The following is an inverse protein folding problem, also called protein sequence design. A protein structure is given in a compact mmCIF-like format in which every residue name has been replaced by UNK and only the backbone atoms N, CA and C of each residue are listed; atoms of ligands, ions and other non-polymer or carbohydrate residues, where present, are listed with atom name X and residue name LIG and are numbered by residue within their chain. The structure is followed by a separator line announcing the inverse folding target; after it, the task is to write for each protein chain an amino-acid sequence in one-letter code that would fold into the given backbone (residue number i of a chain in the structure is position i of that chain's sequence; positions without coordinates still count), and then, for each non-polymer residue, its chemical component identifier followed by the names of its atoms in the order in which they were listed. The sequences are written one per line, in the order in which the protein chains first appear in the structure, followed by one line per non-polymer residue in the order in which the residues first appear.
data_IF_829105084611
#
_entry.id   IF_829105084611
#
_cell.length_a   1.000
_cell.length_b   1.000
_cell.length_c   1.000
_cell.angle_alpha   90.00
_cell.angle_beta   90.00
_cell.angle_gamma   90.00
#
_symmetry.space_group_name_H-M   'P 1'
#
loop_
_entity.id
_entity.type
_entity.pdbx_description
1 polymer ?
#
# COMPACT_ATOMS: atom_id res chain seq x y z
N UNK A 1 30.96 51.40 8.23
CA UNK A 1 29.87 50.45 7.61
C UNK A 1 30.11 48.97 8.35
N UNK A 2 29.63 48.83 8.99
CA UNK A 2 28.75 47.57 10.15
C UNK A 2 27.68 47.01 10.20
N UNK A 3 27.00 47.14 9.78
CA UNK A 3 25.22 47.31 9.87
C UNK A 3 24.45 46.41 8.81
N UNK A 4 25.27 46.12 7.87
CA UNK A 4 24.36 45.48 6.58
C UNK A 4 24.61 44.06 6.51
N UNK A 5 24.69 43.11 7.80
CA UNK A 5 24.47 41.70 7.33
C UNK A 5 23.79 40.91 8.72
N UNK A 6 23.61 41.54 9.26
CA UNK A 6 22.80 40.68 10.26
C UNK A 6 20.65 41.08 9.58
N UNK A 7 20.46 41.67 8.70
CA UNK A 7 19.19 41.75 8.62
C UNK A 7 18.99 40.32 6.96
N UNK A 8 20.13 40.27 6.34
CA UNK A 8 19.29 38.91 5.38
C UNK A 8 19.24 37.56 6.71
N UNK A 9 20.24 37.43 7.47
CA UNK A 9 19.90 36.04 8.33
C UNK A 9 18.64 35.76 9.12
N UNK A 10 17.64 36.79 9.14
CA UNK A 10 16.27 36.46 9.55
C UNK A 10 15.43 36.09 8.88
N UNK A 11 16.16 36.37 7.73
CA UNK A 11 14.63 36.18 6.41
C UNK A 11 14.62 34.61 5.88
N UNK A 12 15.87 33.84 6.25
CA UNK A 12 15.59 32.16 6.26
C UNK A 12 15.04 31.75 7.25
N UNK A 13 14.76 32.15 8.28
CA UNK A 13 14.11 31.28 9.64
C UNK A 13 12.65 31.03 9.80
N UNK A 14 12.22 32.27 8.74
CA UNK A 14 10.63 32.16 8.44
C UNK A 14 9.72 31.57 7.38
N UNK A 15 10.56 30.76 6.84
CA UNK A 15 10.62 29.74 5.46
C UNK A 15 9.79 28.12 6.09
N UNK A 16 10.29 28.36 7.04
CA UNK A 16 10.07 26.64 8.05
C UNK A 16 8.54 26.37 9.13
N UNK A 17 7.87 28.06 9.04
CA UNK A 17 6.83 27.76 9.64
C UNK A 17 5.82 27.99 9.18
N UNK A 18 5.81 27.52 7.81
CA UNK A 18 4.11 28.10 7.49
C UNK A 18 3.93 26.59 6.63
N UNK A 19 4.20 25.71 7.06
CA UNK A 19 3.64 23.68 6.96
C UNK A 19 2.47 23.42 7.68
N UNK A 20 2.34 24.68 8.58
CA UNK A 20 1.31 23.67 9.70
C UNK A 20 -0.65 24.13 9.74
N UNK A 21 -1.09 25.08 8.97
CA UNK A 21 -2.19 25.18 9.32
C UNK A 21 -3.34 25.31 8.27
N UNK A 22 -3.25 25.05 7.12
CA UNK A 22 -4.11 24.53 6.54
C UNK A 22 -4.23 22.86 5.47
N UNK A 23 -3.96 21.88 6.14
CA UNK A 23 -4.57 20.73 5.44
C UNK A 23 -6.18 20.77 5.20
N UNK A 24 -6.28 20.70 3.90
CA UNK A 24 -7.18 20.55 2.77
C UNK A 24 -8.15 19.31 3.39
N UNK A 25 -9.13 19.49 3.72
CA UNK A 25 -10.28 18.35 4.07
C UNK A 25 -10.38 17.28 3.31
N UNK A 26 -9.55 17.15 1.95
CA UNK A 26 -9.60 16.20 0.73
C UNK A 26 -8.16 15.55 1.40
N UNK A 27 -7.03 16.21 2.23
CA UNK A 27 -5.47 15.23 2.27
C UNK A 27 -5.64 15.05 3.72
N UNK A 28 -6.74 15.06 5.00
CA UNK A 28 -7.27 14.80 5.96
C UNK A 28 -7.57 13.41 5.96
N UNK A 29 -8.73 13.56 4.92
CA UNK A 29 -9.50 12.43 4.53
C UNK A 29 -8.19 11.35 3.89
N UNK A 30 -7.60 11.93 3.27
CA UNK A 30 -7.02 10.68 2.27
C UNK A 30 -5.99 9.78 3.39
N UNK A 31 -5.43 10.86 4.30
CA UNK A 31 -4.98 10.59 5.77
C UNK A 31 -5.55 9.41 6.42
N UNK A 32 -6.45 9.74 6.80
CA UNK A 32 -7.32 8.78 7.93
C UNK A 32 -7.41 7.83 7.38
N UNK A 33 -8.03 7.87 5.74
CA UNK A 33 -8.67 6.23 4.97
C UNK A 33 -7.20 5.29 5.31
N UNK A 34 -6.08 6.28 5.21
CA UNK A 34 -4.66 4.96 5.14
C UNK A 34 -4.19 4.76 6.75
N UNK A 35 -4.59 5.49 7.48
CA UNK A 35 -3.89 5.11 8.79
C UNK A 35 -4.74 3.46 9.48
N UNK A 36 -5.32 2.83 8.97
CA UNK A 36 -5.33 1.10 9.22
C UNK A 36 -4.30 0.55 8.75
N UNK A 37 -2.95 1.09 8.11
CA UNK A 37 -1.62 0.36 7.61
C UNK A 37 -0.99 0.02 8.94
N UNK A 38 -0.90 1.23 9.77
CA UNK A 38 -0.43 1.36 11.16
C UNK A 38 -1.44 0.35 12.38
N UNK A 39 -2.15 0.07 12.34
CA UNK A 39 -3.20 -0.56 13.07
C UNK A 39 -3.47 -2.13 12.86
N UNK A 40 -3.31 -2.43 11.41
CA UNK A 40 -3.37 -4.01 11.11
C UNK A 40 -1.95 -4.74 10.67
N UNK A 41 -2.10 -5.93 10.51
CA UNK A 41 -0.68 -7.10 10.95
C UNK A 41 -0.91 -7.56 9.62
N UNK A 42 -0.01 -7.99 8.39
CA UNK A 42 -0.67 -9.02 7.24
C UNK A 42 -0.94 -9.85 7.83
N UNK A 43 -0.59 -11.38 8.54
CA UNK A 43 -1.11 -12.07 9.23
C UNK A 43 -2.34 -11.96 9.52
N UNK A 44 -3.57 -10.79 10.12
CA UNK A 44 -4.26 -10.90 10.56
C UNK A 44 -5.41 -10.06 9.20
N UNK A 45 -4.70 -9.78 8.45
CA UNK A 45 -5.59 -8.95 7.45
C UNK A 45 -5.54 -10.79 6.62
N UNK A 46 -4.47 -11.22 5.91
CA UNK A 46 -4.62 -12.30 5.50
C UNK A 46 -5.70 -13.46 6.34
N UNK A 47 -5.85 -13.55 7.38
CA UNK A 47 -6.75 -14.31 8.17
C UNK A 47 -8.00 -14.17 7.38
N UNK A 48 -8.39 -12.67 7.44
CA UNK A 48 -9.63 -12.42 7.09
C UNK A 48 -9.99 -12.22 5.55
N UNK A 49 -9.11 -12.81 4.92
CA UNK A 49 -9.38 -12.21 3.47
C UNK A 49 -8.93 -13.32 2.47
N UNK A 50 -8.18 -14.75 3.49
CA UNK A 50 -7.88 -15.79 2.35
C UNK A 50 -9.27 -16.41 1.49
N UNK A 51 -10.43 -16.35 2.21
CA UNK A 51 -11.23 -16.87 1.34
C UNK A 51 -12.16 -16.17 0.81
N UNK A 52 -11.49 -14.46 0.62
CA UNK A 52 -12.28 -13.87 0.04
C UNK A 52 -12.18 -13.87 -1.33
N UNK A 53 -13.23 -12.88 -2.00
CA UNK A 53 -12.95 -12.37 -3.70
C UNK A 53 -13.56 -10.69 -3.47
N UNK A 54 -12.70 -9.69 -3.85
CA UNK A 54 -10.97 -9.73 -4.28
C UNK A 54 -10.35 -10.14 -2.80
N UNK A 55 -9.16 -10.37 -3.09
CA UNK A 55 -8.54 -11.25 -2.19
C UNK A 55 -7.12 -10.07 -2.49
N UNK A 56 -6.41 -9.85 -3.14
CA UNK A 56 -4.81 -8.98 -3.42
C UNK A 56 -5.11 -7.81 -3.92
N UNK A 57 -4.04 -7.13 -2.80
CA UNK A 57 -4.29 -5.88 -2.46
C UNK A 57 -3.19 -4.93 -3.52
N UNK A 58 -3.96 -4.27 -4.40
CA UNK A 58 -3.60 -3.32 -5.65
C UNK A 58 -3.39 -1.96 -5.23
N UNK A 59 -2.06 -1.11 -5.79
CA UNK A 59 -1.91 -0.02 -6.26
C UNK A 59 -2.42 0.82 -7.60
N UNK A 60 -2.67 2.14 -7.67
CA UNK A 60 -2.42 2.44 -9.01
C UNK A 60 -1.02 3.65 -9.06
N UNK A 61 -0.30 3.14 -9.86
CA UNK A 61 1.52 4.13 -9.79
C UNK A 61 0.91 4.79 -11.40
N UNK A 62 1.53 5.80 -11.99
CA UNK A 62 1.59 6.32 -13.49
C UNK A 62 -0.12 5.67 -13.95
N UNK A 63 -1.07 6.14 -13.38
CA UNK A 63 -2.30 5.29 -14.23
C UNK A 63 -2.37 3.89 -14.45
N UNK A 64 -1.16 2.81 -14.25
CA UNK A 64 -1.82 1.78 -13.97
C UNK A 64 -1.79 0.72 -12.76
N UNK A 65 -2.86 -0.48 -12.65
CA UNK A 65 -2.92 -0.66 -11.69
C UNK A 65 -1.62 -1.73 -11.38
N UNK A 66 -0.93 -2.08 -10.20
CA UNK A 66 0.15 -3.19 -10.03
C UNK A 66 -0.47 -3.36 -8.61
N UNK A 67 0.13 -5.08 -8.72
CA UNK A 67 0.07 -5.61 -7.76
C UNK A 67 1.18 -5.85 -6.79
N UNK A 68 1.46 -4.86 -5.80
CA UNK A 68 3.26 -5.12 -5.20
C UNK A 68 2.96 -6.72 -5.11
N UNK A 69 4.31 -6.97 -4.82
CA UNK A 69 5.17 -8.23 -4.89
C UNK A 69 4.90 -9.57 -5.41
N UNK A 70 3.72 -9.42 -6.07
CA UNK A 70 3.62 -10.33 -7.84
C UNK A 70 4.53 -10.24 -8.50
N UNK A 71 4.67 -11.16 -9.28
CA UNK A 71 5.77 -10.95 -10.97
C UNK A 71 5.04 -10.60 -11.36
N UNK A 72 5.07 -10.36 -12.95
CA UNK A 72 4.01 -9.13 -13.82
C UNK A 72 3.53 -10.09 -14.47
N UNK A 73 3.45 -11.32 -14.33
CA UNK A 73 2.87 -12.25 -15.13
C UNK A 73 1.51 -12.97 -14.56
N UNK A 74 1.64 -12.67 -13.64
CA UNK A 74 0.86 -13.16 -12.07
C UNK A 74 -0.06 -11.86 -11.98
N UNK A 75 0.79 -10.42 -11.81
CA UNK A 75 -0.34 -9.18 -11.74
C UNK A 75 -1.09 -8.95 -13.14
N UNK A 76 -1.00 -9.37 -14.17
CA UNK A 76 -1.69 -9.44 -14.89
C UNK A 76 -3.15 -10.22 -15.13
N UNK A 77 -2.66 -11.43 -14.85
CA UNK A 77 -4.06 -12.10 -14.57
C UNK A 77 -4.31 -11.54 -13.11
N UNK A 78 -4.17 -11.15 -12.39
CA UNK A 78 -5.15 -10.86 -11.13
C UNK A 78 -5.78 -9.46 -11.53
N UNK A 79 -4.98 -8.94 -12.47
CA UNK A 79 -5.96 -7.67 -12.71
C UNK A 79 -7.05 -7.84 -13.83
N UNK A 80 -6.71 -8.71 -15.05
CA UNK A 80 -7.46 -9.45 -15.84
C UNK A 80 -8.88 -9.92 -14.89
N UNK A 81 -8.47 -10.84 -14.12
CA UNK A 81 -9.67 -11.46 -13.27
C UNK A 81 -10.28 -10.88 -12.30
N UNK A 82 -9.68 -9.01 -12.24
CA UNK A 82 -10.31 -8.27 -10.97
C UNK A 82 -10.42 -9.09 -9.72
N UNK A 83 -9.33 -10.03 -9.25
CA UNK A 83 -9.39 -10.76 -7.66
C UNK A 83 -8.77 -9.48 -6.98
N UNK A 84 -8.50 -8.44 -6.84
CA UNK A 84 -7.84 -7.12 -6.64
C UNK A 84 -8.77 -6.05 -5.67
N UNK A 85 -7.79 -5.47 -4.42
CA UNK A 85 -8.82 -4.34 -4.30
C UNK A 85 -7.52 -3.62 -4.17
N UNK A 86 -8.36 -1.87 -4.63
CA UNK A 86 -7.64 -0.91 -4.87
C UNK A 86 -7.34 0.14 -3.35
N UNK A 87 -6.18 0.11 -2.61
CA UNK A 87 -6.25 0.66 -1.74
C UNK A 87 -6.12 2.34 -1.80
N UNK A 88 -7.26 2.68 -1.60
CA UNK A 88 -7.18 4.27 -1.85
C UNK A 88 -5.95 4.95 -0.74
N UNK A 89 -5.82 5.88 -1.27
CA UNK A 89 -5.04 7.52 -0.75
C UNK A 89 -3.94 6.59 -1.41
N UNK A 90 -3.96 5.82 -2.25
CA UNK A 90 -2.31 5.54 -3.38
C UNK A 90 -2.18 6.17 -4.45
N UNK A 91 -3.10 7.21 -4.70
CA UNK A 91 -3.07 8.11 -6.63
C UNK A 91 -1.34 8.56 -5.87
N UNK A 92 -1.09 9.53 -7.49
CA UNK A 92 -0.19 10.24 -7.63
C UNK A 92 0.21 11.49 -7.13
N UNK A 93 -0.84 11.49 -6.44
CA UNK A 93 -0.84 13.24 -5.71
C UNK A 93 -0.29 13.28 -4.36
N UNK A 94 0.75 13.62 -3.64
CA UNK A 94 0.90 13.72 -2.49
C UNK A 94 0.26 14.68 -1.57
N UNK A 95 -0.53 14.92 -0.97
CA UNK A 95 -0.38 16.02 -0.05
C UNK A 95 0.16 16.60 0.85
N UNK A 96 0.98 15.92 1.68
CA UNK A 96 1.82 16.23 2.91
C UNK A 96 2.94 15.08 3.27
N UNK A 97 3.62 15.66 4.12
CA UNK A 97 4.56 14.57 4.60
C UNK A 97 4.37 13.19 5.35
N UNK A 98 3.09 13.15 6.09
CA UNK A 98 2.34 11.81 6.38
C UNK A 98 1.84 11.80 5.54
N UNK A 99 0.88 11.87 4.70
CA UNK A 99 0.56 11.29 3.40
C UNK A 99 1.65 10.11 2.72
N UNK A 100 2.85 11.17 2.86
CA UNK A 100 3.94 10.56 2.00
C UNK A 100 4.40 9.35 2.50
N UNK A 101 4.49 9.27 4.33
CA UNK A 101 5.01 7.95 4.72
C UNK A 101 4.05 6.93 5.11
N UNK A 102 2.86 7.51 5.10
CA UNK A 102 1.55 6.12 4.96
C UNK A 102 1.93 5.46 3.02
N UNK A 103 2.03 6.32 2.39
CA UNK A 103 2.02 5.74 1.60
C UNK A 103 3.07 4.44 0.95
N UNK A 104 3.99 4.82 1.73
CA UNK A 104 5.02 4.24 1.61
C UNK A 104 5.04 2.73 2.36
N UNK A 105 4.91 3.16 3.89
CA UNK A 105 4.33 1.82 4.40
C UNK A 105 3.14 0.92 3.97
N UNK A 106 1.78 1.54 3.16
CA UNK A 106 0.61 0.85 2.53
C UNK A 106 1.54 0.00 1.40
N UNK A 107 2.32 0.68 0.66
CA UNK A 107 2.89 -0.36 -0.53
C UNK A 107 3.89 -1.19 0.37
N UNK A 108 4.49 -1.16 1.41
CA UNK A 108 5.40 -2.38 2.03
C UNK A 108 4.09 -3.48 2.33
N UNK A 109 3.19 -2.65 2.78
CA UNK A 109 2.52 -3.84 3.40
C UNK A 109 1.85 -4.96 2.46
N UNK A 110 1.15 -4.30 1.32
CA UNK A 110 0.75 -4.27 0.17
C UNK A 110 1.18 -5.26 -0.52
N UNK A 111 3.00 -5.18 -0.26
CA UNK A 111 4.08 -5.98 -0.80
C UNK A 111 3.65 -7.29 -0.35
N UNK A 112 4.27 -7.07 1.25
CA UNK A 112 4.21 -8.39 2.05
C UNK A 112 2.83 -9.66 2.04
N UNK A 113 1.88 -8.47 1.98
CA UNK A 113 0.66 -9.12 2.32
C UNK A 113 0.35 -10.16 0.85
N UNK A 114 0.42 -9.27 -0.26
CA UNK A 114 0.28 -10.09 -1.35
C UNK A 114 1.71 -11.32 -1.79
N UNK A 115 2.78 -11.31 -1.43
CA UNK A 115 3.80 -11.93 -1.09
C UNK A 115 2.80 -13.32 -0.24
N UNK A 116 3.00 -13.11 0.85
CA UNK A 116 2.37 -13.85 1.90
C UNK A 116 1.04 -14.98 1.51
N UNK A 117 0.33 -13.95 0.99
CA UNK A 117 -0.93 -14.71 0.48
C UNK A 117 -0.92 -15.41 -0.86
N UNK A 118 -0.02 -15.09 -1.67
CA UNK A 118 0.64 -15.82 -2.64
C UNK A 118 0.97 -17.67 -2.53
N UNK A 119 2.24 -17.32 -1.24
CA UNK A 119 2.56 -18.82 -0.91
C UNK A 119 1.74 -19.55 -0.42
N UNK A 120 0.56 -19.09 0.53
CA UNK A 120 -0.66 -19.82 1.23
C UNK A 120 -1.27 -20.29 0.11
N UNK A 121 -1.91 -19.82 -1.02
CA UNK A 121 -2.60 -20.23 -1.56
C UNK A 121 -1.83 -21.23 -2.32
N UNK A 122 -0.52 -20.76 -2.92
CA UNK A 122 0.09 -21.98 -3.62
C UNK A 122 0.33 -23.09 -2.58
N UNK A 123 0.37 -23.33 -1.72
CA UNK A 123 0.45 -24.17 -0.96
C UNK A 123 -0.69 -25.15 -0.75
N UNK A 124 -1.69 -24.65 -0.41
CA UNK A 124 -3.22 -24.89 0.03
C UNK A 124 -3.78 -26.17 -1.46
N UNK A 125 -3.47 -25.25 -2.87
CA UNK A 125 -3.62 -26.03 -3.71
C UNK A 125 -2.71 -27.21 -4.03
N UNK A 126 -1.43 -27.25 -3.57
CA UNK A 126 -0.10 -28.29 -3.55
C UNK A 126 -1.01 -29.59 -3.04
N UNK A 127 -1.62 -29.02 -1.81
CA UNK A 127 -2.00 -30.11 -0.67
C UNK A 127 -3.45 -30.47 -1.29
N UNK A 128 -4.33 -30.10 -2.09
CA UNK A 128 -6.02 -30.26 -2.37
C UNK A 128 -5.37 -31.15 -3.69
N UNK A 129 -4.24 -31.03 -4.69
CA UNK A 129 -4.09 -31.99 -5.74
C UNK A 129 -3.13 -33.24 -5.29
N UNK A 130 -2.48 -33.39 -4.03
CA UNK A 130 -1.82 -34.58 -3.67
C UNK A 130 -2.97 -35.49 -3.04
N UNK A 131 -4.02 -35.04 -2.44
CA UNK A 131 -5.07 -35.76 -1.84
C UNK A 131 -5.76 -36.40 -3.03
N UNK A 132 -6.27 -35.46 -4.29
CA UNK A 132 -6.84 -36.02 -5.18
C UNK A 132 -6.15 -37.25 -5.90
N UNK A 133 -4.65 -37.00 -6.18
CA UNK A 133 -4.18 -38.60 -6.88
C UNK A 133 -4.13 -39.57 -5.91
N UNK A 134 -4.32 -39.65 -4.01
CA UNK A 134 -3.95 -40.73 -3.71
C UNK A 134 -5.89 -41.75 -3.62
N UNK A 135 -6.52 -40.91 -3.71
CA UNK A 135 -7.90 -41.89 -3.92
C UNK A 135 -8.38 -42.41 -5.21
N UNK A 136 -7.50 -41.92 -6.21
CA UNK A 136 -7.22 -42.92 -7.33
C UNK A 136 -6.29 -44.41 -7.52
N UNK A 137 -5.79 -44.35 -6.26
CA UNK A 137 -5.13 -45.98 -6.09
C UNK A 137 -5.25 -46.37 -5.48
N UNK A 138 -6.80 -46.32 -4.97
CA UNK A 138 -7.39 -47.74 -4.14
C UNK A 138 -8.49 -48.65 -4.94
#
# INVERSE_FOLDING_TARGET
MKYCVIAIMMIVLSACEYQGKHQSVEAKKVVEDMLWVENTTVDSMIARNIDSKPRFLAVELDGNVKIPGLPKNLCEQVVESKEYELLEGMSEIVYNNEHAQLRVKTREFAENYNKRLKQLLSDNNHFSSAQAHSSYMK
#
